data_IF_823553109568
#
_entry.id   IF_823553109568
#
_cell.length_a   1.000
_cell.length_b   1.000
_cell.length_c   1.000
_cell.angle_alpha   90.00
_cell.angle_beta   90.00
_cell.angle_gamma   90.00
#
_symmetry.space_group_name_H-M   'P 1'
#
loop_
_entity.id
_entity.type
_entity.pdbx_description
1 polymer ?
#
# COMPACT_ATOMS: atom_id res chain seq x y z
N UNK A 1 -10.66 27.64 -1.76
CA UNK A 1 -9.83 26.57 -2.17
C UNK A 1 -9.11 26.15 -1.08
N UNK A 2 -8.99 24.90 -0.43
CA UNK A 2 -8.67 24.62 0.85
C UNK A 2 -7.34 23.97 0.33
N UNK A 3 -5.87 23.60 1.04
CA UNK A 3 -5.15 23.24 0.86
C UNK A 3 -5.07 22.16 -0.22
N UNK A 4 -4.80 21.70 -1.21
CA UNK A 4 -5.33 19.78 -1.80
C UNK A 4 -4.71 19.33 -0.80
N UNK A 5 -3.39 19.62 -0.59
CA UNK A 5 -2.43 18.42 0.06
C UNK A 5 -3.01 17.92 2.07
N UNK A 6 -3.37 19.56 2.23
CA UNK A 6 -3.85 18.94 3.91
C UNK A 6 -5.02 18.01 3.50
N UNK A 7 -6.06 18.57 2.33
CA UNK A 7 -7.12 17.73 2.31
C UNK A 7 -6.84 15.92 2.00
N UNK A 8 -6.01 15.78 1.01
CA UNK A 8 -5.08 14.28 1.37
C UNK A 8 -4.77 14.17 2.41
N UNK A 9 -4.01 15.02 2.93
CA UNK A 9 -3.54 13.80 4.14
C UNK A 9 -4.19 14.01 5.24
N UNK A 10 -5.49 14.91 5.67
CA UNK A 10 -6.62 14.54 6.21
C UNK A 10 -7.86 13.26 5.82
N UNK A 11 -7.96 13.01 4.48
CA UNK A 11 -8.39 12.17 3.53
C UNK A 11 -7.42 10.60 4.69
N UNK A 12 -6.36 10.66 4.37
CA UNK A 12 -5.39 9.49 4.98
C UNK A 12 -4.92 9.26 5.95
N UNK A 13 -5.41 10.02 6.63
CA UNK A 13 -5.93 9.96 8.52
C UNK A 13 -6.92 9.32 8.89
N UNK A 14 -8.16 9.98 8.38
CA UNK A 14 -9.45 9.69 8.54
C UNK A 14 -10.01 8.01 7.83
N UNK A 15 -10.18 6.75 8.65
CA UNK A 15 -10.20 5.69 8.52
C UNK A 15 -11.65 5.37 7.70
N UNK A 16 -12.74 6.63 8.30
CA UNK A 16 -14.09 6.58 8.05
C UNK A 16 -13.80 6.93 6.63
N UNK A 17 -12.72 8.20 5.82
CA UNK A 17 -13.18 9.03 4.87
C UNK A 17 -12.25 7.83 3.78
N UNK A 18 -10.97 7.15 3.90
CA UNK A 18 -10.62 5.80 3.75
C UNK A 18 -11.97 4.72 3.39
N UNK A 19 -12.70 4.73 3.82
CA UNK A 19 -13.53 3.73 3.53
C UNK A 19 -15.16 3.98 3.66
N UNK A 20 -15.35 5.23 3.03
CA UNK A 20 -16.57 5.28 2.43
C UNK A 20 -16.97 5.57 1.18
N UNK A 21 -17.98 5.35 0.87
CA UNK A 21 -18.59 5.35 -0.45
C UNK A 21 -18.00 6.59 -1.11
N UNK A 22 -18.00 6.43 -2.21
CA UNK A 22 -17.62 7.13 -3.50
C UNK A 22 -18.27 9.12 -3.68
N UNK A 23 -19.48 8.69 -3.07
CA UNK A 23 -20.91 9.78 -3.04
C UNK A 23 -20.80 10.41 -1.89
N UNK A 24 -20.56 9.48 -0.41
CA UNK A 24 -19.65 9.99 0.74
C UNK A 24 -18.96 10.80 0.70
N UNK A 25 -17.64 10.08 0.13
CA UNK A 25 -16.30 10.72 0.18
C UNK A 25 -16.37 12.28 -0.41
N UNK A 26 -17.35 12.40 -2.39
CA UNK A 26 -17.36 13.45 -3.15
C UNK A 26 -18.08 14.33 -2.40
N UNK A 27 -19.47 14.28 -1.62
CA UNK A 27 -20.12 15.33 -0.44
C UNK A 27 -19.36 15.73 0.69
N UNK A 28 -18.27 15.07 1.12
CA UNK A 28 -17.34 15.23 2.13
C UNK A 28 -16.31 16.38 1.42
N UNK A 29 -16.18 15.46 0.56
CA UNK A 29 -14.87 16.76 -0.59
C UNK A 29 -15.85 18.53 -0.92
N UNK A 30 -16.92 18.13 -1.27
CA UNK A 30 -17.42 19.50 -1.65
C UNK A 30 -17.78 20.09 -0.66
N UNK A 31 -18.16 19.52 0.68
CA UNK A 31 -18.52 20.45 1.84
C UNK A 31 -16.69 21.20 2.52
N UNK A 32 -16.07 20.61 2.01
CA UNK A 32 -14.52 20.81 2.41
C UNK A 32 -13.78 22.07 1.24
N UNK A 33 -14.89 22.69 -0.04
CA UNK A 33 -13.83 22.83 -0.85
C UNK A 33 -12.51 22.56 -1.69
N UNK A 34 -13.10 21.69 -1.93
CA UNK A 34 -12.07 20.39 -2.36
C UNK A 34 -12.12 21.17 -4.07
N UNK A 35 -10.42 21.04 -4.35
CA UNK A 35 -10.55 20.89 -6.18
C UNK A 35 -11.10 20.11 -6.86
N UNK A 36 -11.73 20.55 -8.47
CA UNK A 36 -12.34 19.92 -9.24
C UNK A 36 -11.85 18.16 -9.37
N UNK A 37 -10.48 17.96 -9.51
CA UNK A 37 -9.61 16.90 -9.87
C UNK A 37 -10.01 16.21 -8.74
N UNK A 38 -9.71 16.52 -7.57
CA UNK A 38 -10.22 15.56 -6.33
C UNK A 38 -11.61 15.11 -6.22
N UNK A 39 -12.14 16.17 -6.52
CA UNK A 39 -13.97 15.42 -6.80
C UNK A 39 -14.40 14.29 -7.77
N UNK A 40 -13.44 14.86 -8.94
CA UNK A 40 -13.56 13.77 -9.85
C UNK A 40 -12.97 12.36 -9.56
N UNK A 41 -12.00 12.47 -8.89
CA UNK A 41 -10.80 11.47 -8.46
C UNK A 41 -11.94 10.17 -7.24
N UNK A 42 -12.54 11.21 -6.42
CA UNK A 42 -13.60 10.50 -5.51
C UNK A 42 -14.68 10.13 -6.80
N UNK A 43 -15.49 10.72 -7.62
CA UNK A 43 -16.54 10.67 -7.89
C UNK A 43 -15.97 9.57 -8.94
N UNK A 44 -15.82 9.30 -9.69
CA UNK A 44 -15.66 8.62 -11.00
C UNK A 44 -13.86 7.56 -10.70
N UNK A 45 -13.24 7.85 -9.86
CA UNK A 45 -11.97 6.84 -9.92
C UNK A 45 -10.66 7.77 -10.61
N UNK A 46 -10.97 8.32 -11.77
CA UNK A 46 -9.70 9.29 -12.28
C UNK A 46 -8.98 10.16 -12.23
N UNK A 47 -8.12 9.96 -11.35
CA UNK A 47 -6.79 10.71 -11.43
C UNK A 47 -6.26 11.77 -12.43
N UNK A 48 -6.48 11.49 -13.32
CA UNK A 48 -5.94 12.65 -14.11
C UNK A 48 -6.18 14.02 -14.04
N UNK A 49 -7.01 14.28 -13.36
CA UNK A 49 -7.51 16.09 -13.41
C UNK A 49 -6.73 16.08 -12.19
N UNK A 50 -6.45 16.04 -11.27
CA UNK A 50 -5.90 15.71 -10.26
C UNK A 50 -4.14 15.96 -10.17
N UNK A 51 -3.53 14.92 -10.92
CA UNK A 51 -2.41 15.01 -11.70
C UNK A 51 -1.55 15.86 -12.05
N UNK A 52 -2.88 16.59 -12.90
CA UNK A 52 -2.48 17.56 -13.79
C UNK A 52 -2.19 18.94 -12.91
N UNK A 53 -3.32 19.05 -11.57
CA UNK A 53 -3.01 20.11 -10.73
C UNK A 53 -2.21 20.08 -10.08
N UNK A 54 -1.67 19.10 -9.43
CA UNK A 54 -0.64 18.86 -8.61
C UNK A 54 1.01 18.70 -9.34
N UNK A 55 0.41 19.01 -10.66
CA UNK A 55 2.14 18.87 -11.65
C UNK A 55 2.69 17.69 -11.41
N UNK A 56 1.87 16.80 -11.20
CA UNK A 56 3.16 15.19 -10.98
C UNK A 56 2.92 14.56 -12.68
N UNK A 57 4.12 14.16 -12.40
CA UNK A 57 4.49 13.84 -13.15
C UNK A 57 5.24 11.60 -13.51
N UNK A 58 4.35 11.12 -13.80
CA UNK A 58 4.68 9.65 -13.91
C UNK A 58 6.38 9.41 -14.53
N UNK A 59 7.09 9.40 -13.27
CA UNK A 59 8.62 8.97 -13.58
C UNK A 59 8.85 7.42 -13.84
N UNK A 60 8.08 6.81 -14.16
CA UNK A 60 7.63 5.19 -14.26
C UNK A 60 8.93 4.94 -15.94
N UNK A 61 9.61 4.23 -14.78
CA UNK A 61 11.34 3.33 -15.69
C UNK A 61 10.61 1.69 -15.38
N UNK A 62 11.24 1.20 -16.17
CA UNK A 62 10.50 -0.49 -16.18
C UNK A 62 11.80 -0.66 -16.11
N UNK A 63 11.73 -1.61 -14.70
CA UNK A 63 13.01 -2.27 -14.03
C UNK A 63 13.01 -2.76 -15.04
N UNK A 64 13.97 -3.57 -15.56
CA UNK A 64 14.59 -4.98 -16.41
C UNK A 64 14.49 -5.70 -15.03
N UNK A 65 13.73 -6.52 -15.09
CA UNK A 65 13.93 -7.83 -14.27
C UNK A 65 15.08 -8.73 -14.62
N UNK A 66 16.05 -8.85 -14.24
CA UNK A 66 17.16 -9.42 -14.31
C UNK A 66 17.26 -10.87 -13.81
N UNK A 67 16.34 -11.60 -14.53
CA UNK A 67 16.15 -13.46 -14.20
C UNK A 67 18.01 -13.83 -13.97
N UNK A 68 18.40 -13.77 -13.16
CA UNK A 68 19.70 -14.07 -12.90
C UNK A 68 19.26 -15.60 -13.02
N UNK A 69 19.70 -16.20 -14.32
CA UNK A 69 19.93 -18.19 -14.36
C UNK A 69 20.96 -18.48 -13.31
N UNK A 70 20.18 -18.98 -12.13
CA UNK A 70 20.92 -19.58 -11.15
C UNK A 70 21.30 -20.92 -12.27
N UNK A 71 22.75 -20.60 -12.37
CA UNK A 71 23.56 -21.99 -12.47
C UNK A 71 22.92 -23.14 -11.74
N UNK A 72 22.50 -24.38 -12.09
CA UNK A 72 21.76 -25.28 -11.49
C UNK A 72 22.76 -25.84 -10.99
N UNK A 73 23.36 -25.81 -9.47
CA UNK A 73 23.99 -26.65 -8.81
C UNK A 73 23.29 -27.93 -8.27
N UNK A 74 23.86 -28.72 -9.12
CA UNK A 74 23.78 -30.42 -8.90
C UNK A 74 23.11 -30.97 -7.11
N UNK A 75 21.99 -31.58 -7.20
CA UNK A 75 22.00 -32.30 -5.79
C UNK A 75 22.83 -33.24 -5.40
N UNK A 76 24.02 -32.88 -4.27
CA UNK A 76 24.39 -34.05 -4.09
C UNK A 76 23.72 -34.53 -3.15
N UNK A 77 23.49 -35.70 -3.42
CA UNK A 77 22.88 -36.91 -2.34
C UNK A 77 23.85 -37.67 -1.35
N UNK A 78 23.40 -37.04 0.05
CA UNK A 78 23.81 -38.02 0.84
C UNK A 78 24.08 -36.82 1.88
N UNK A 79 23.18 -37.03 3.04
CA UNK A 79 23.07 -36.60 5.02
C UNK A 79 22.17 -36.98 5.72
N UNK A 80 22.00 -37.79 6.34
CA UNK A 80 20.87 -37.95 7.15
C UNK A 80 20.24 -36.30 7.60
N UNK A 81 18.90 -37.24 7.64
CA UNK A 81 18.36 -36.14 8.91
C UNK A 81 18.20 -36.29 10.34
N UNK A 82 18.30 -34.46 11.31
CA UNK A 82 18.54 -35.16 12.88
C UNK A 82 16.76 -34.70 12.67
N UNK A 83 16.76 -35.68 13.42
CA UNK A 83 15.45 -36.00 14.61
C UNK A 83 14.90 -35.11 15.11
N UNK A 84 13.51 -34.74 14.87
CA UNK A 84 12.46 -33.65 15.57
C UNK A 84 12.94 -34.22 17.41
N UNK A 85 13.15 -33.10 17.94
CA UNK A 85 12.77 -32.35 19.14
C UNK A 85 12.08 -31.96 19.87
N UNK A 86 11.00 -32.52 19.78
CA UNK A 86 10.03 -31.04 20.42
C UNK A 86 10.56 -30.65 21.58
N UNK A 87 10.65 -29.42 21.54
CA UNK A 87 10.90 -28.91 22.54
C UNK A 87 9.40 -28.74 23.35
N UNK A 88 8.76 -28.82 24.22
CA UNK A 88 7.37 -28.64 25.05
C UNK A 88 7.93 -27.99 26.39
N UNK A 89 7.02 -26.52 26.29
CA UNK A 89 7.37 -25.86 27.33
C UNK A 89 6.94 -26.58 28.54
N UNK A 90 8.15 -26.48 30.01
CA UNK A 90 7.01 -26.48 31.29
C UNK A 90 7.48 -25.33 32.19
N UNK A 91 6.58 -24.61 32.59
CA UNK A 91 6.64 -23.40 33.66
C UNK A 91 6.98 -23.89 35.03
N UNK A 92 7.65 -24.15 36.29
CA UNK A 92 6.99 -24.02 37.37
C UNK A 92 8.68 -23.82 38.43
N UNK A 93 8.35 -22.81 39.64
CA UNK A 93 9.29 -22.25 39.87
C UNK A 93 10.24 -22.52 41.20
N UNK A 94 11.06 -21.50 41.40
CA UNK A 94 12.47 -21.43 42.44
C UNK A 94 11.11 -22.25 44.14
N UNK A 95 11.66 -23.01 44.85
CA UNK A 95 11.87 -23.12 46.11
C UNK A 95 13.15 -23.05 46.99
#
# INVERSE_FOLDING_TARGET
>A
MRDTVELLEAIGRDASLRHASPEALARALEAADASAGLLELAANGDGTALTQELGLTKMQTEHMSQTGAHEDEEPEEGGEEPSERTDEPDDAPSA
#
